data_IF_499399477390
#
_entry.id   IF_499399477390
#
_cell.length_a   1.000
_cell.length_b   1.000
_cell.length_c   1.000
_cell.angle_alpha   90.00
_cell.angle_beta   90.00
_cell.angle_gamma   90.00
#
_symmetry.space_group_name_H-M   'P 1'
#
loop_
_entity.id
_entity.type
_entity.pdbx_description
1 polymer ?
#
# COMPACT_ATOMS: atom_id res chain seq x y z
N UNK A 1 -51.22 21.43 15.22
CA UNK A 1 -50.53 20.23 15.01
C UNK A 1 -49.60 19.92 13.94
N UNK A 2 -50.03 20.54 12.85
CA UNK A 2 -49.31 19.47 11.53
C UNK A 2 -48.51 20.61 10.59
N UNK A 3 -48.20 21.81 11.14
CA UNK A 3 -47.24 22.64 10.96
C UNK A 3 -45.77 22.67 11.78
N UNK A 4 -45.95 22.12 12.68
CA UNK A 4 -44.43 22.25 13.53
C UNK A 4 -43.93 20.49 12.91
N UNK A 5 -44.80 19.88 12.51
CA UNK A 5 -43.90 18.69 11.89
C UNK A 5 -43.63 18.47 10.51
N UNK A 6 -44.02 19.89 9.66
CA UNK A 6 -42.95 20.05 8.55
C UNK A 6 -41.77 21.28 8.36
N UNK A 7 -41.70 21.77 9.97
CA UNK A 7 -40.82 22.65 9.65
C UNK A 7 -38.88 22.10 10.05
N UNK A 8 -39.42 20.66 11.14
CA UNK A 8 -38.54 19.70 11.72
C UNK A 8 -38.13 19.05 10.76
N UNK A 9 -39.10 18.52 9.62
CA UNK A 9 -38.39 17.78 8.61
C UNK A 9 -37.75 18.31 7.63
N UNK A 10 -37.97 19.68 7.84
CA UNK A 10 -37.57 20.78 6.59
C UNK A 10 -35.98 20.85 6.71
N UNK A 11 -35.45 21.12 8.39
CA UNK A 11 -34.69 21.29 9.01
C UNK A 11 -33.65 20.51 8.77
N UNK A 12 -34.33 19.11 9.20
CA UNK A 12 -33.38 17.76 9.12
C UNK A 12 -32.55 17.10 7.75
N UNK A 13 -33.97 17.57 6.96
CA UNK A 13 -32.92 17.41 5.44
C UNK A 13 -32.17 17.87 5.06
N UNK A 14 -32.46 19.76 5.04
CA UNK A 14 -31.40 20.49 4.97
C UNK A 14 -29.93 20.23 6.07
N UNK A 15 -30.30 20.11 7.26
CA UNK A 15 -28.77 19.81 7.80
C UNK A 15 -28.00 18.75 6.71
N UNK A 16 -29.07 17.74 6.79
CA UNK A 16 -28.18 15.95 6.02
C UNK A 16 -27.48 16.61 4.86
N UNK A 17 -28.36 17.43 3.93
CA UNK A 17 -27.57 17.88 2.66
C UNK A 17 -26.68 19.04 2.50
N UNK A 18 -27.04 19.93 4.04
CA UNK A 18 -25.65 20.47 4.00
C UNK A 18 -24.45 19.82 4.78
N UNK A 19 -24.47 18.47 5.34
CA UNK A 19 -23.82 17.88 5.61
C UNK A 19 -23.01 17.08 5.13
N UNK A 20 -23.94 16.53 3.58
CA UNK A 20 -23.39 15.75 2.42
C UNK A 20 -22.91 16.40 1.77
N UNK A 21 -23.12 17.86 1.50
CA UNK A 21 -22.31 18.85 0.74
C UNK A 21 -20.82 18.89 1.46
N UNK A 22 -21.03 19.41 2.83
CA UNK A 22 -19.24 19.20 3.48
C UNK A 22 -18.73 18.08 3.60
N UNK A 23 -19.39 17.16 3.11
CA UNK A 23 -18.39 15.89 3.09
C UNK A 23 -17.78 16.17 1.30
N UNK A 24 -18.60 16.43 0.63
CA UNK A 24 -17.76 17.08 -0.79
C UNK A 24 -16.60 17.84 -1.12
N UNK A 25 -16.51 18.47 0.33
CA UNK A 25 -15.42 19.84 0.68
C UNK A 25 -14.34 19.28 1.34
N UNK A 26 -14.14 17.79 2.26
CA UNK A 26 -13.21 17.50 2.97
C UNK A 26 -12.81 17.09 2.32
N UNK A 27 -10.69 17.55 2.21
CA UNK A 27 -9.96 16.74 1.47
C UNK A 27 -9.10 15.50 2.11
N UNK A 28 -9.43 14.77 1.82
CA UNK A 28 -8.96 13.40 1.96
C UNK A 28 -7.91 12.89 2.03
N UNK A 29 -7.35 13.12 2.92
CA UNK A 29 -5.65 13.03 3.52
C UNK A 29 -4.88 12.05 2.23
N UNK A 30 -3.98 12.59 1.71
CA UNK A 30 -3.46 11.83 0.60
C UNK A 30 -3.26 10.49 1.36
N UNK A 31 -2.68 9.04 1.12
CA UNK A 31 -2.46 7.78 1.76
C UNK A 31 -0.20 7.83 1.59
N UNK A 32 0.00 8.55 2.32
CA UNK A 32 1.30 8.41 2.95
C UNK A 32 2.04 6.75 2.82
N UNK A 33 2.99 6.81 1.98
CA UNK A 33 3.43 5.58 2.47
C UNK A 33 4.77 5.46 3.71
N UNK A 34 4.66 4.42 4.70
CA UNK A 34 5.40 4.77 5.92
C UNK A 34 6.96 4.39 6.03
N UNK A 35 7.32 4.67 6.92
CA UNK A 35 8.81 4.73 6.47
C UNK A 35 9.06 3.12 7.06
N UNK A 36 9.62 2.48 5.96
CA UNK A 36 10.51 1.30 5.54
C UNK A 36 9.71 0.32 4.54
N UNK A 37 8.54 0.98 3.98
CA UNK A 37 8.01 -0.02 2.70
C UNK A 37 8.87 0.40 1.96
N UNK A 38 8.79 -1.27 1.15
CA UNK A 38 9.73 -1.74 0.26
C UNK A 38 9.11 -1.64 -1.73
N UNK A 39 9.52 -1.31 -2.17
CA UNK A 39 8.82 -1.26 -3.80
C UNK A 39 9.56 -2.33 -4.53
N UNK A 40 8.90 -3.18 -4.83
CA UNK A 40 9.65 -4.78 -5.50
C UNK A 40 9.67 -3.95 -6.71
N UNK A 41 10.20 -4.24 -8.06
CA UNK A 41 9.91 -4.50 -9.27
C UNK A 41 11.51 -5.07 -9.88
N UNK A 42 12.01 -5.81 -9.64
CA UNK A 42 12.97 -6.26 -10.44
C UNK A 42 12.24 -7.41 -11.91
N UNK A 43 10.93 -7.40 -11.20
CA UNK A 43 10.14 -8.05 -12.44
C UNK A 43 8.80 -8.00 -12.69
N UNK A 44 8.19 -6.89 -12.34
CA UNK A 44 6.84 -6.88 -12.36
C UNK A 44 6.69 -5.73 -13.84
N UNK A 45 6.83 -4.63 -14.07
CA UNK A 45 7.16 -3.90 -14.94
C UNK A 45 7.53 -4.48 -15.93
N UNK A 46 9.13 -5.58 -16.33
CA UNK A 46 9.18 -6.37 -17.31
C UNK A 46 8.05 -7.46 -17.90
N UNK A 47 7.18 -7.87 -16.72
CA UNK A 47 6.05 -8.70 -17.15
C UNK A 47 4.57 -7.75 -17.81
N UNK A 48 4.51 -6.71 -17.39
CA UNK A 48 3.48 -5.92 -17.77
C UNK A 48 2.88 -5.85 -16.68
N UNK A 49 3.19 -6.32 -15.50
CA UNK A 49 2.57 -6.17 -13.80
C UNK A 49 2.54 -4.49 -13.80
N UNK A 50 1.75 -4.01 -13.06
CA UNK A 50 2.75 -2.35 -11.49
C UNK A 50 3.49 -3.25 -11.03
N UNK A 51 4.72 -2.03 -10.22
CA UNK A 51 5.19 -2.33 -9.20
C UNK A 51 4.80 -2.76 -7.89
N UNK A 52 5.06 -3.70 -7.14
CA UNK A 52 4.92 -4.11 -5.57
C UNK A 52 4.91 -3.19 -4.37
N UNK A 53 3.87 -2.43 -3.68
CA UNK A 53 4.31 -2.05 -2.63
C UNK A 53 4.16 -3.54 -2.13
N UNK A 54 5.49 -3.48 -0.81
CA UNK A 54 5.27 -4.61 0.39
C UNK A 54 5.70 -3.35 1.44
N UNK A 55 4.34 -3.45 2.56
CA UNK A 55 3.96 -2.55 3.48
C UNK A 55 4.36 -3.46 4.78
N UNK A 56 5.80 -2.55 5.44
CA UNK A 56 6.30 -3.35 6.66
C UNK A 56 5.56 -3.03 8.04
N UNK A 57 4.76 -1.97 8.12
CA UNK A 57 4.29 -1.71 9.10
C UNK A 57 3.20 -2.86 9.15
N UNK A 58 2.32 -3.02 8.28
CA UNK A 58 1.08 -3.95 8.13
C UNK A 58 1.48 -5.31 8.76
N UNK A 59 2.98 -5.95 7.98
CA UNK A 59 3.24 -6.90 8.53
C UNK A 59 3.96 -7.29 10.00
N UNK A 60 4.57 -5.77 10.24
CA UNK A 60 5.71 -6.06 11.72
C UNK A 60 4.30 -6.07 12.70
N UNK A 61 2.89 -5.73 12.76
CA UNK A 61 2.25 -5.97 13.51
C UNK A 61 1.54 -7.25 13.92
N UNK A 62 1.79 -7.89 13.35
CA UNK A 62 1.71 -9.27 13.41
C UNK A 62 2.83 -10.23 13.76
N UNK A 63 4.04 -9.96 12.62
CA UNK A 63 4.85 -10.75 12.64
C UNK A 63 6.37 -9.96 12.91
N UNK A 64 6.96 -10.89 13.35
CA UNK A 64 8.43 -10.67 14.63
C UNK A 64 9.60 -10.53 12.54
N UNK A 65 10.70 -9.70 12.86
CA UNK A 65 11.69 -9.71 11.89
C UNK A 65 12.40 -11.02 11.30
N UNK A 66 12.48 -11.41 12.26
CA UNK A 66 13.18 -12.64 11.99
C UNK A 66 12.36 -13.67 11.24
N UNK A 67 11.13 -13.51 11.14
CA UNK A 67 9.99 -14.73 10.04
C UNK A 67 10.12 -14.36 8.87
N UNK A 68 9.95 -13.26 8.26
CA UNK A 68 10.75 -12.75 6.90
C UNK A 68 12.11 -13.25 6.71
N UNK A 69 13.32 -12.49 7.28
CA UNK A 69 14.39 -12.67 6.90
C UNK A 69 15.23 -13.74 7.44
N UNK A 70 14.80 -14.11 8.52
CA UNK A 70 15.52 -15.51 8.96
C UNK A 70 14.87 -16.96 8.45
N UNK A 71 13.70 -16.62 8.76
CA UNK A 71 12.70 -17.99 8.65
C UNK A 71 12.56 -18.58 7.11
N UNK A 72 11.47 -16.82 6.40
CA UNK A 72 11.88 -17.15 5.11
C UNK A 72 12.79 -17.06 3.79
N UNK A 73 13.98 -15.97 4.40
CA UNK A 73 15.12 -15.91 4.03
C UNK A 73 14.46 -14.16 2.61
N UNK A 74 13.43 -13.35 3.23
CA UNK A 74 14.24 -12.78 3.14
C UNK A 74 15.67 -11.71 3.33
N UNK A 75 16.31 -10.92 2.04
CA UNK A 75 17.72 -10.20 2.87
C UNK A 75 17.36 -9.02 2.60
N UNK A 76 18.37 -8.53 3.50
CA UNK A 76 18.17 -7.10 4.28
C UNK A 76 18.32 -6.19 3.31
N UNK A 77 18.37 -6.67 1.52
CA UNK A 77 18.20 -5.67 0.92
C UNK A 77 17.03 -5.45 -0.54
N UNK A 78 16.43 -4.36 -0.79
CA UNK A 78 15.38 -4.25 -2.06
C UNK A 78 16.12 -4.62 -3.09
N UNK A 79 15.10 -5.84 -3.51
CA UNK A 79 15.54 -6.24 -4.83
C UNK A 79 16.89 -7.43 -4.57
N UNK A 80 17.57 -8.12 -3.17
CA UNK A 80 18.20 -8.45 -3.08
C UNK A 80 17.93 -10.26 -3.37
N UNK A 81 16.74 -10.19 -3.58
CA UNK A 81 16.09 -11.85 -3.44
C UNK A 81 15.54 -11.21 -5.15
N UNK A 82 15.41 -12.78 -6.03
CA UNK A 82 15.28 -13.15 -7.12
C UNK A 82 12.92 -13.71 -6.72
N UNK A 83 12.62 -12.70 -6.43
CA UNK A 83 10.72 -12.68 -6.21
C UNK A 83 10.06 -13.07 -7.68
N UNK A 84 9.81 -13.91 -8.12
CA UNK A 84 9.00 -14.09 -8.89
C UNK A 84 7.31 -14.98 -8.61
N UNK A 85 6.80 -15.07 -9.79
CA UNK A 85 5.48 -15.72 -9.33
C UNK A 85 5.49 -17.13 -9.26
N UNK A 86 6.45 -17.83 -10.13
CA UNK A 86 6.40 -19.19 -9.75
C UNK A 86 7.15 -19.77 -8.59
N UNK A 87 8.08 -18.66 -7.97
CA UNK A 87 8.63 -18.76 -6.56
C UNK A 87 7.48 -18.71 -5.29
N UNK A 88 6.84 -17.75 -5.89
CA UNK A 88 5.32 -17.54 -4.91
C UNK A 88 4.36 -18.38 -4.73
N UNK A 89 3.82 -19.10 -5.85
CA UNK A 89 2.95 -20.25 -5.93
C UNK A 89 3.34 -21.20 -5.10
N UNK A 90 4.82 -21.58 -5.02
CA UNK A 90 5.34 -23.02 -4.66
C UNK A 90 5.77 -22.62 -3.39
N UNK A 91 5.01 -21.54 -2.68
CA UNK A 91 5.01 -21.31 -0.96
C UNK A 91 6.19 -20.83 -0.88
N UNK A 92 7.29 -19.83 -1.67
CA UNK A 92 8.15 -18.83 -1.35
C UNK A 92 8.18 -17.60 -0.83
N UNK A 93 8.92 -16.70 -0.20
CA UNK A 93 8.54 -15.39 0.01
C UNK A 93 7.56 -14.86 0.62
N UNK A 94 6.44 -14.21 -0.33
CA UNK A 94 4.76 -13.85 -0.28
C UNK A 94 4.13 -15.04 0.20
N UNK A 95 4.27 -15.97 -1.12
CA UNK A 95 3.26 -17.09 -0.82
C UNK A 95 3.42 -18.19 -0.01
N UNK A 96 4.54 -18.28 1.39
CA UNK A 96 4.72 -18.77 2.27
C UNK A 96 3.44 -17.93 3.13
N UNK A 97 2.62 -17.36 3.57
CA UNK A 97 1.33 -16.61 3.99
C UNK A 97 0.88 -16.11 3.65
N UNK A 98 0.61 -15.72 2.07
CA UNK A 98 -0.58 -15.82 0.78
C UNK A 98 -1.09 -17.23 0.22
N UNK A 99 -1.22 -17.86 0.86
CA UNK A 99 -1.41 -19.26 0.48
C UNK A 99 -3.16 -19.40 0.36
N UNK A 100 -4.08 -18.34 1.05
CA UNK A 100 -5.08 -18.84 1.38
C UNK A 100 -5.50 -19.12 2.59
N UNK A 101 -5.02 -19.83 3.63
CA UNK A 101 -5.22 -20.49 4.56
C UNK A 101 -4.60 -19.23 5.84
N UNK A 102 -3.16 -18.32 5.32
CA UNK A 102 -2.60 -17.29 6.89
C UNK A 102 -3.31 -16.35 6.29
N UNK A 103 -2.77 -15.89 4.86
CA UNK A 103 -3.68 -14.25 4.46
C UNK A 103 -3.87 -15.14 2.97
N UNK A 104 -4.96 -13.91 2.40
CA UNK A 104 -5.64 -13.99 1.00
C UNK A 104 -4.50 -14.80 -0.11
N UNK A 105 -5.08 -15.18 -0.83
CA UNK A 105 -4.41 -16.39 -1.68
C UNK A 105 -3.90 -14.97 -3.34
N UNK A 106 -2.83 -15.41 -3.62
CA UNK A 106 -1.62 -14.77 -4.67
C UNK A 106 -3.08 -14.59 -5.84
N UNK A 107 -3.32 -14.89 -6.13
CA UNK A 107 -4.68 -14.49 -7.48
C UNK A 107 -4.96 -13.20 -7.54
N UNK A 108 -5.12 -12.62 -6.07
CA UNK A 108 -5.64 -11.63 -5.45
C UNK A 108 -4.34 -10.60 -6.42
N UNK A 109 -4.06 -10.50 -7.58
CA UNK A 109 -2.74 -9.38 -7.92
C UNK A 109 -2.58 -7.91 -7.88
N UNK A 110 -4.12 -7.42 -7.73
CA UNK A 110 -4.19 -6.01 -7.49
C UNK A 110 -3.92 -5.80 -6.08
N UNK A 111 -3.86 -6.35 -5.04
CA UNK A 111 -3.35 -6.19 -3.81
C UNK A 111 -1.90 -6.28 -3.59
N UNK A 112 -1.37 -7.14 -4.24
CA UNK A 112 0.48 -6.78 -4.22
C UNK A 112 1.03 -5.70 -5.26
N UNK A 113 0.02 -5.75 -6.54
CA UNK A 113 0.84 -5.02 -7.84
C UNK A 113 0.21 -3.16 -7.56
N UNK A 114 0.29 -2.75 -6.51
CA UNK A 114 -0.25 -1.08 -6.11
C UNK A 114 1.03 0.25 -6.45
N UNK A 115 2.07 -0.32 -6.65
CA UNK A 115 2.48 0.84 -7.25
C UNK A 115 2.41 1.60 -8.26
N UNK A 116 2.89 2.49 -8.72
CA UNK A 116 2.56 3.38 -10.10
C UNK A 116 3.78 2.33 -11.13
N UNK A 117 3.44 2.67 -12.68
CA UNK A 117 4.40 1.75 -13.08
C UNK A 117 5.56 2.49 -13.61
N UNK A 118 7.23 2.11 -13.66
CA UNK A 118 8.30 2.46 -13.48
C UNK A 118 8.61 2.98 -12.36
N UNK A 119 7.96 2.91 -11.16
CA UNK A 119 8.75 2.97 -10.08
C UNK A 119 9.71 1.90 -9.61
N UNK A 120 10.73 2.63 -9.42
CA UNK A 120 12.03 1.77 -9.30
C UNK A 120 11.90 0.95 -7.84
N UNK A 121 12.79 -0.19 -7.87
CA UNK A 121 13.10 -0.97 -5.99
C UNK A 121 13.69 -0.03 -5.57
N UNK A 122 13.16 0.03 -4.36
CA UNK A 122 13.52 0.92 -3.51
C UNK A 122 13.07 0.42 -1.98
N UNK A 123 13.32 0.95 -0.81
CA UNK A 123 12.84 1.27 0.12
C UNK A 123 12.63 2.84 0.91
N UNK A 124 11.28 2.96 0.70
CA UNK A 124 10.43 4.24 0.65
C UNK A 124 11.36 4.84 2.02
N UNK A 125 11.91 6.26 1.94
CA UNK A 125 12.23 7.43 3.50
C UNK A 125 13.99 6.85 3.28
N UNK A 126 14.48 5.52 2.62
CA UNK A 126 16.12 5.52 3.21
C UNK A 126 16.90 6.11 2.92
N UNK A 127 17.50 6.44 3.87
CA UNK A 127 18.94 6.96 4.13
C UNK A 127 20.37 7.46 3.21
N UNK A 128 19.95 6.17 2.64
CA UNK A 128 20.65 5.60 1.11
C UNK A 128 19.90 6.83 0.09
N UNK A 129 18.50 6.58 -0.12
CA UNK A 129 18.01 7.22 -1.30
C UNK A 129 17.96 8.69 -1.21
N UNK A 130 18.30 8.98 0.07
CA UNK A 130 17.63 10.60 0.55
C UNK A 130 19.39 11.18 0.62
N UNK A 131 20.46 10.26 0.84
CA UNK A 131 21.84 10.82 0.70
C UNK A 131 22.42 10.37 -0.55
N UNK A 132 22.07 9.57 -1.75
CA UNK A 132 22.15 9.75 -3.19
C UNK A 132 21.33 10.27 -4.19
N UNK A 133 20.28 11.03 -3.76
CA UNK A 133 19.73 11.75 -4.59
C UNK A 133 20.02 13.28 -4.63
N UNK A 134 20.65 13.38 -5.84
CA UNK A 134 21.66 15.08 -6.09
C UNK A 134 20.15 16.30 -5.65
N UNK A 135 20.69 17.08 -4.78
CA UNK A 135 19.85 18.26 -4.38
C UNK A 135 18.78 18.24 -5.56
N UNK A 136 18.67 18.14 -6.65
CA UNK A 136 17.77 18.74 -7.81
C UNK A 136 16.65 18.70 -8.73
N UNK A 137 15.46 18.21 -7.49
CA UNK A 137 14.15 18.12 -8.06
C UNK A 137 13.22 18.42 -7.24
N UNK A 138 12.60 19.34 -7.03
CA UNK A 138 11.55 19.53 -6.34
C UNK A 138 10.48 17.96 -6.76
N UNK A 139 10.24 17.99 -5.55
CA UNK A 139 8.68 16.80 -5.85
C UNK A 139 7.44 18.22 -5.70
N UNK A 140 7.52 18.07 -6.90
CA UNK A 140 5.63 18.92 -7.27
C UNK A 140 4.72 18.03 -6.52
N UNK A 141 4.19 18.75 -5.38
CA UNK A 141 3.11 18.95 -4.65
C UNK A 141 1.79 18.90 -5.82
#
# INVERSE_FOLDING_TARGET
>A
MEKLYGMRKGGRLMACLMAVLAMLFVDLPEAHAEYGDVVINNYSDGAGMRPVIFPHWFHRVRFRCKVCHADIGFKFQAGGNEINMVKIIDGQYCGACHNGEIAWSVENCNLCHSAKPGTKTQVHESTIQKLARPATTPANK
#
